data_IF_015916800969
#
_entry.id   IF_015916800969
#
_cell.length_a   1.000
_cell.length_b   1.000
_cell.length_c   1.000
_cell.angle_alpha   90.00
_cell.angle_beta   90.00
_cell.angle_gamma   90.00
#
_symmetry.space_group_name_H-M   'P 1'
#
loop_
_entity.id
_entity.type
_entity.pdbx_description
1 polymer ?
#
# COMPACT_ATOMS: atom_id res chain seq x y z
N UNK A 1 24.63 -0.81 -8.18
CA UNK A 1 25.57 -1.13 -7.01
C UNK A 1 24.52 -1.08 -5.73
N UNK A 2 24.80 -1.98 -4.37
CA UNK A 2 24.16 -1.49 -3.48
C UNK A 2 24.80 0.26 -2.93
N UNK A 3 23.31 0.87 -2.67
CA UNK A 3 23.38 2.17 -1.53
C UNK A 3 24.41 2.52 -0.76
N UNK A 4 25.01 3.35 -0.70
CA UNK A 4 25.91 3.67 0.45
C UNK A 4 25.01 4.09 1.62
N UNK A 5 25.84 3.89 3.04
CA UNK A 5 24.82 4.65 4.48
C UNK A 5 24.24 5.44 4.13
N UNK A 6 24.83 6.79 3.40
CA UNK A 6 24.27 8.22 3.54
C UNK A 6 23.52 8.08 2.60
N UNK A 7 22.94 7.43 1.66
CA UNK A 7 22.28 7.41 0.84
C UNK A 7 20.84 6.45 0.87
N UNK A 8 20.95 5.99 1.64
CA UNK A 8 19.64 4.64 2.35
C UNK A 8 18.72 5.94 2.95
N UNK A 9 17.38 5.43 2.54
CA UNK A 9 16.23 6.88 2.72
C UNK A 9 15.06 5.97 3.36
N UNK A 10 14.45 7.01 4.34
CA UNK A 10 13.34 5.97 5.05
C UNK A 10 12.45 5.48 4.06
N UNK A 11 12.01 5.77 2.74
CA UNK A 11 11.38 5.43 1.83
C UNK A 11 12.21 4.22 1.43
N UNK A 12 13.50 3.51 1.52
CA UNK A 12 13.86 2.32 1.53
C UNK A 12 13.84 1.61 2.50
N UNK A 13 14.03 1.92 3.67
CA UNK A 13 13.34 1.32 4.99
C UNK A 13 12.07 0.42 4.90
N UNK A 14 11.22 1.57 4.55
CA UNK A 14 9.67 1.07 4.38
C UNK A 14 9.86 0.30 3.38
N UNK A 15 10.39 0.58 2.30
CA UNK A 15 10.42 -0.33 1.06
C UNK A 15 10.64 -1.90 1.21
N UNK A 16 11.65 -1.94 2.37
CA UNK A 16 12.27 -3.55 2.55
C UNK A 16 11.60 -4.11 3.72
N UNK A 17 10.63 -3.38 4.49
CA UNK A 17 10.11 -3.92 5.15
C UNK A 17 8.52 -4.09 4.65
N UNK A 18 8.67 -3.74 3.72
CA UNK A 18 7.02 -4.32 3.10
C UNK A 18 7.40 -5.52 1.93
N UNK A 19 8.44 -5.64 1.78
CA UNK A 19 9.10 -6.83 1.09
C UNK A 19 9.20 -7.90 2.16
N UNK A 20 9.49 -8.02 3.00
CA UNK A 20 9.53 -8.87 4.45
C UNK A 20 8.43 -9.01 4.89
N UNK A 21 7.19 -8.34 4.75
CA UNK A 21 5.89 -8.61 4.70
C UNK A 21 5.43 -9.70 3.91
N UNK A 22 5.59 -8.96 2.77
CA UNK A 22 5.06 -10.09 1.86
C UNK A 22 5.64 -11.13 2.05
N UNK A 23 7.21 -11.47 2.17
CA UNK A 23 7.87 -12.67 2.03
C UNK A 23 7.20 -13.81 3.43
N UNK A 24 6.73 -12.88 4.21
CA UNK A 24 6.45 -13.55 5.66
C UNK A 24 4.96 -14.03 5.15
N UNK A 25 3.81 -13.35 4.52
CA UNK A 25 2.77 -13.37 4.14
C UNK A 25 2.55 -14.80 3.34
N UNK A 26 3.48 -14.77 2.24
CA UNK A 26 3.83 -16.40 1.58
C UNK A 26 4.06 -17.42 2.21
N UNK A 27 4.92 -17.34 3.53
CA UNK A 27 5.49 -18.28 4.58
C UNK A 27 4.33 -18.80 5.13
N UNK A 28 3.27 -17.90 5.47
CA UNK A 28 1.97 -17.86 6.48
C UNK A 28 0.91 -19.18 5.68
N UNK A 29 1.01 -18.31 4.27
CA UNK A 29 0.05 -19.55 3.77
C UNK A 29 0.54 -20.69 3.44
N UNK A 30 1.51 -21.03 3.37
CA UNK A 30 2.55 -22.26 3.08
C UNK A 30 2.39 -22.99 4.67
N UNK A 31 2.33 -22.55 5.38
CA UNK A 31 2.13 -23.27 6.94
C UNK A 31 0.51 -23.42 7.11
N UNK A 32 -0.11 -22.44 6.32
CA UNK A 32 -1.69 -22.54 6.82
C UNK A 32 -2.32 -21.67 7.80
N UNK A 33 -1.53 -20.42 7.99
CA UNK A 33 -1.23 -19.52 9.48
C UNK A 33 -2.01 -18.29 9.05
N UNK A 34 -2.78 -17.61 9.72
CA UNK A 34 -2.77 -16.11 9.20
C UNK A 34 -2.19 -15.33 9.80
N UNK A 35 -1.14 -14.78 10.41
CA UNK A 35 -0.10 -13.74 11.64
C UNK A 35 0.93 -14.71 11.93
N UNK A 36 2.15 -13.92 12.38
CA UNK A 36 2.94 -14.29 12.95
C UNK A 36 3.58 -13.17 13.91
N UNK A 37 4.13 -13.44 15.48
CA UNK A 37 4.35 -12.27 15.95
C UNK A 37 5.53 -11.82 15.06
N UNK A 38 6.60 -12.16 14.03
CA UNK A 38 7.17 -11.36 13.00
C UNK A 38 6.84 -10.51 12.68
N UNK A 39 5.44 -10.68 11.96
CA UNK A 39 4.66 -9.93 10.46
C UNK A 39 3.64 -9.12 11.57
N UNK A 40 3.33 -8.86 12.96
CA UNK A 40 3.09 -7.86 13.62
C UNK A 40 3.76 -7.09 13.99
N UNK A 41 5.37 -7.45 14.51
CA UNK A 41 6.17 -6.37 14.63
C UNK A 41 6.99 -5.43 13.39
N UNK A 42 6.50 -6.66 12.39
CA UNK A 42 7.30 -5.65 10.90
C UNK A 42 5.83 -4.53 10.73
N UNK A 43 4.77 -5.07 11.08
CA UNK A 43 3.64 -4.24 10.66
C UNK A 43 3.57 -2.74 11.43
N UNK A 44 4.17 -2.87 12.91
CA UNK A 44 4.11 -1.84 13.40
C UNK A 44 5.31 -0.66 13.55
N UNK A 45 6.27 -1.11 12.40
CA UNK A 45 7.14 -0.34 11.89
C UNK A 45 7.04 0.64 10.32
N UNK A 46 5.69 -0.02 10.03
CA UNK A 46 5.01 0.40 8.72
C UNK A 46 4.27 1.63 9.13
N UNK A 47 3.82 2.76 7.99
CA UNK A 47 2.85 3.92 8.41
C UNK A 47 1.59 3.36 8.39
N UNK A 48 0.78 3.81 9.14
CA UNK A 48 -0.50 3.48 8.93
C UNK A 48 -0.75 3.16 8.01
N UNK A 49 -1.47 2.38 6.92
CA UNK A 49 -2.02 1.88 5.91
C UNK A 49 -3.52 2.37 6.46
N UNK A 50 -3.64 3.09 5.15
CA UNK A 50 -4.68 3.82 4.69
C UNK A 50 -5.85 2.80 4.34
N UNK A 51 -7.05 2.80 5.15
CA UNK A 51 -8.20 1.96 4.86
C UNK A 51 -8.72 2.19 3.47
N UNK A 52 -9.77 1.17 3.14
CA UNK A 52 -10.58 0.97 2.08
C UNK A 52 -11.43 2.66 2.11
N UNK A 53 -12.14 2.82 3.30
CA UNK A 53 -13.04 3.70 3.69
C UNK A 53 -12.69 5.29 3.31
N UNK A 54 -10.91 5.64 4.10
CA UNK A 54 -10.30 6.34 3.69
C UNK A 54 -9.65 6.63 2.25
N UNK A 55 -9.23 5.75 1.67
CA UNK A 55 -9.23 5.67 0.16
C UNK A 55 -10.56 6.20 -0.30
N UNK A 56 -11.74 5.75 -0.38
CA UNK A 56 -12.76 5.87 -0.90
C UNK A 56 -12.86 7.45 -0.50
N UNK A 57 -13.11 7.89 0.31
CA UNK A 57 -13.62 9.12 1.06
C UNK A 57 -12.83 10.54 0.27
N UNK A 58 -11.33 10.07 -0.05
CA UNK A 58 -10.39 10.78 -0.16
C UNK A 58 -10.53 11.41 -1.64
N UNK A 59 -10.74 9.96 -2.31
CA UNK A 59 -10.63 9.28 -3.91
C UNK A 59 -12.05 10.08 -4.41
N UNK A 60 -13.46 10.16 -3.79
CA UNK A 60 -14.96 11.06 -3.80
C UNK A 60 -14.52 12.56 -3.84
N UNK A 61 -13.60 13.04 -2.60
CA UNK A 61 -13.61 13.96 -2.40
C UNK A 61 -12.38 15.24 -3.23
N UNK A 62 -11.43 14.28 -3.95
CA UNK A 62 -9.99 14.97 -4.55
C UNK A 62 -10.10 14.39 -5.88
N UNK A 63 -10.80 13.77 -6.63
CA UNK A 63 -10.79 13.12 -7.93
C UNK A 63 -12.03 13.00 -8.75
N UNK A 64 -12.17 14.23 -9.63
CA UNK A 64 -13.32 14.02 -10.57
C UNK A 64 -12.84 12.61 -11.47
N UNK A 65 -13.52 11.48 -11.66
CA UNK A 65 -13.43 10.16 -12.16
C UNK A 65 -14.57 10.52 -13.58
N UNK A 66 -15.14 11.69 -13.54
CA UNK A 66 -15.38 11.68 -14.88
C UNK A 66 -14.89 12.44 -16.23
N UNK A 67 -13.51 13.22 -15.71
CA UNK A 67 -12.13 13.13 -16.59
C UNK A 67 -11.65 11.54 -16.88
N UNK A 68 -11.61 10.72 -16.67
CA UNK A 68 -11.04 9.49 -16.48
C UNK A 68 -11.95 8.90 -17.82
N UNK A 69 -11.19 8.14 -18.76
CA UNK A 69 -11.92 7.00 -19.40
C UNK A 69 -12.40 5.39 -18.74
N UNK A 70 -12.01 5.65 -17.67
CA UNK A 70 -11.84 4.64 -16.78
C UNK A 70 -11.60 4.56 -15.02
N UNK A 71 -12.53 4.30 -14.24
CA UNK A 71 -11.83 4.94 -13.17
C UNK A 71 -10.38 4.26 -12.60
N UNK A 72 -9.78 3.52 -13.06
CA UNK A 72 -8.88 2.73 -12.79
C UNK A 72 -7.48 3.95 -13.52
N UNK A 73 -7.94 4.85 -14.58
CA UNK A 73 -6.48 5.73 -14.53
C UNK A 73 -6.25 6.72 -13.19
N UNK A 74 -7.80 6.67 -12.14
CA UNK A 74 -7.00 7.48 -11.29
C UNK A 74 -6.55 7.00 -10.14
N UNK A 75 -5.84 5.86 -10.63
CA UNK A 75 -5.15 4.93 -9.50
C UNK A 75 -4.23 6.07 -9.40
N UNK A 76 -2.93 6.77 -10.38
CA UNK A 76 -2.04 7.34 -10.10
C UNK A 76 -2.21 8.98 -9.33
N UNK A 77 -3.39 9.79 -9.04
CA UNK A 77 -3.31 10.49 -8.24
C UNK A 77 -3.48 9.86 -6.89
N UNK A 78 -4.53 9.04 -6.46
CA UNK A 78 -4.46 8.69 -5.21
C UNK A 78 -3.38 7.89 -4.71
N UNK A 79 -2.42 6.96 -5.63
CA UNK A 79 -0.89 6.62 -5.20
C UNK A 79 -0.25 8.04 -4.26
N UNK A 80 -0.22 8.89 -5.11
CA UNK A 80 0.48 10.21 -4.96
C UNK A 80 0.12 10.91 -3.79
N UNK A 81 -0.87 10.64 -3.53
CA UNK A 81 -1.35 11.23 -2.13
C UNK A 81 -0.71 10.24 -0.85
N UNK A 82 -1.51 9.29 -0.79
CA UNK A 82 -0.91 7.61 0.59
C UNK A 82 0.55 7.50 -0.02
N UNK A 83 1.04 7.29 -1.10
CA UNK A 83 2.47 6.76 -1.60
C UNK A 83 2.44 5.83 -1.10
N UNK A 84 3.17 5.37 -0.13
CA UNK A 84 3.30 3.62 0.59
C UNK A 84 2.46 3.39 1.67
N UNK A 85 1.28 4.01 2.08
CA UNK A 85 0.64 4.02 2.94
C UNK A 85 -0.53 3.91 2.84
N UNK A 86 -0.48 2.95 1.38
CA UNK A 86 -1.85 2.87 0.72
C UNK A 86 -1.19 1.18 -0.33
N UNK A 87 -2.54 -0.09 -0.12
CA UNK A 87 -1.98 -0.99 -0.39
C UNK A 87 -2.77 -0.49 -2.21
N UNK A 88 -1.78 -1.10 -3.23
CA UNK A 88 -1.89 -0.50 -4.36
C UNK A 88 -3.44 -1.83 -5.25
N UNK A 89 -3.73 -2.63 -4.38
CA UNK A 89 -4.99 -3.78 -4.51
C UNK A 89 -6.37 -3.35 -3.77
N UNK A 90 -6.07 -3.19 -2.52
CA UNK A 90 -7.21 -1.82 -1.98
C UNK A 90 -7.53 -0.91 -2.93
N UNK A 91 -6.35 0.02 -3.19
CA UNK A 91 -7.15 1.10 -4.06
C UNK A 91 -7.56 0.78 -5.77
N UNK A 92 -7.13 -0.42 -6.04
CA UNK A 92 -7.60 -1.00 -7.57
C UNK A 92 -9.54 -1.64 -7.18
N UNK A 93 -9.36 -2.17 -5.91
CA UNK A 93 -10.62 -2.36 -5.32
C UNK A 93 -11.61 -1.34 -5.23
N UNK A 94 -11.50 -0.16 -4.87
CA UNK A 94 -12.16 1.01 -4.55
C UNK A 94 -12.86 1.94 -6.00
N UNK A 95 -11.64 2.02 -6.82
CA UNK A 95 -11.74 2.14 -8.10
C UNK A 95 -12.99 1.83 -8.72
N UNK A 96 -12.52 0.15 -8.46
CA UNK A 96 -13.48 -0.86 -9.37
C UNK A 96 -14.68 -0.66 -8.44
N UNK A 97 -15.33 0.14 -7.41
CA UNK A 97 -16.43 0.10 -6.93
C UNK A 97 -17.23 1.20 -7.24
N UNK A 98 -16.07 2.14 -7.43
CA UNK A 98 -16.33 3.70 -7.65
C UNK A 98 -17.14 3.98 -9.24
N UNK A 99 -16.26 3.20 -10.02
CA UNK A 99 -16.05 3.17 -11.98
C UNK A 99 -17.63 2.61 -12.18
#
# INVERSE_FOLDING_TARGET
>A
RAKRDDEITDDDIISLIMGLCKSERQTLEYKKETTSEYLEILEAYLPKMATEAEITAWAKENVDLSQFKNAMQAMGPIMKHFGKSADGNVVKKVLGTLG
#
